data_IF_009539784371
#
_entry.id   IF_009539784371
#
_cell.length_a   1.000
_cell.length_b   1.000
_cell.length_c   1.000
_cell.angle_alpha   90.00
_cell.angle_beta   90.00
_cell.angle_gamma   90.00
#
_symmetry.space_group_name_H-M   'P 1'
#
loop_
_entity.id
_entity.type
_entity.pdbx_description
1 polymer ?
#
# COMPACT_ATOMS: atom_id res chain seq x y z
N UNK A 1 3.11 13.68 -2.25
CA UNK A 1 4.54 14.47 -3.07
C UNK A 1 3.98 16.30 -4.14
N UNK A 2 2.63 16.44 -4.15
CA UNK A 2 2.35 17.56 -4.93
C UNK A 2 2.74 18.49 -3.89
N UNK A 3 2.57 18.97 -2.35
CA UNK A 3 2.32 19.89 -1.47
C UNK A 3 4.40 20.43 -1.66
N UNK A 4 5.25 19.97 -1.09
CA UNK A 4 6.57 20.16 -1.27
C UNK A 4 6.69 20.10 0.24
N UNK A 5 6.32 19.66 1.25
CA UNK A 5 6.14 19.86 2.07
C UNK A 5 6.61 18.55 3.37
N UNK A 6 6.80 17.36 2.63
CA UNK A 6 7.72 16.33 2.88
C UNK A 6 8.98 15.95 2.27
N UNK A 7 9.96 15.56 2.92
CA UNK A 7 11.26 15.42 2.15
C UNK A 7 10.88 14.04 1.36
N UNK A 8 10.13 12.88 1.76
CA UNK A 8 10.00 11.68 1.19
C UNK A 8 8.23 11.50 1.81
N UNK A 9 7.64 10.60 1.11
CA UNK A 9 6.48 10.00 1.10
C UNK A 9 6.65 8.91 0.25
N UNK A 10 5.93 8.13 1.34
CA UNK A 10 5.13 6.23 0.87
C UNK A 10 4.26 5.53 0.92
N UNK A 11 3.63 5.25 -0.41
CA UNK A 11 2.45 4.41 0.69
C UNK A 11 3.02 2.88 0.69
N UNK A 12 2.19 1.92 1.62
CA UNK A 12 2.28 0.52 2.12
C UNK A 12 1.12 -0.06 2.21
N UNK A 13 0.86 -1.13 1.61
CA UNK A 13 0.07 -2.09 1.76
C UNK A 13 -0.38 -3.41 3.10
N UNK A 14 -1.72 -4.00 3.07
CA UNK A 14 -1.43 -5.09 3.87
C UNK A 14 -0.86 -6.38 2.84
N UNK A 15 -1.30 -6.50 1.58
CA UNK A 15 -1.76 -7.28 0.63
C UNK A 15 -0.63 -6.92 -0.69
N UNK A 16 -0.06 -5.97 -0.67
CA UNK A 16 0.40 -5.43 -2.05
C UNK A 16 1.90 -4.74 -1.42
N UNK A 17 3.02 -4.75 -2.44
CA UNK A 17 3.96 -4.24 -2.43
C UNK A 17 3.78 -2.72 -2.81
N UNK A 18 5.16 -1.69 -1.72
CA UNK A 18 5.43 -2.04 -0.77
C UNK A 18 4.68 -2.64 0.59
N UNK A 19 5.29 -3.80 1.03
CA UNK A 19 4.59 -4.19 2.16
C UNK A 19 4.66 -3.84 3.72
N UNK A 20 3.59 -3.66 4.16
CA UNK A 20 2.93 -2.62 5.58
C UNK A 20 3.96 -2.71 6.70
N UNK A 21 4.80 -4.00 6.63
CA UNK A 21 5.46 -4.69 7.44
C UNK A 21 7.24 -4.22 7.51
N UNK A 22 7.76 -3.85 6.31
CA UNK A 22 8.35 -3.24 5.88
C UNK A 22 8.24 -1.61 6.08
N UNK A 23 7.36 -0.56 5.80
CA UNK A 23 7.65 0.67 5.32
C UNK A 23 8.00 0.83 6.31
N UNK A 24 8.42 0.99 7.54
CA UNK A 24 9.24 2.08 7.85
C UNK A 24 10.66 1.90 8.01
N UNK A 25 11.53 0.63 7.72
CA UNK A 25 12.79 0.26 7.03
C UNK A 25 13.29 1.00 5.81
N UNK A 26 12.10 1.41 4.73
CA UNK A 26 12.12 2.13 3.48
C UNK A 26 12.51 3.73 3.59
N UNK A 27 11.89 4.03 5.02
CA UNK A 27 11.86 5.62 5.14
C UNK A 27 13.53 6.07 5.60
N UNK A 28 14.02 7.06 5.03
CA UNK A 28 15.32 7.88 5.34
C UNK A 28 15.17 8.48 6.36
N UNK A 29 14.04 9.83 6.71
CA UNK A 29 13.75 10.64 7.58
C UNK A 29 13.56 9.84 9.38
N UNK A 30 14.15 10.58 10.27
CA UNK A 30 13.92 10.45 11.56
C UNK A 30 12.54 11.17 12.04
N UNK A 31 11.59 11.50 11.59
CA UNK A 31 10.71 12.19 12.13
C UNK A 31 9.80 11.30 11.09
N UNK A 32 8.36 10.74 11.00
CA UNK A 32 8.04 9.93 10.43
C UNK A 32 6.81 9.86 10.55
N UNK A 33 5.45 9.73 9.76
CA UNK A 33 4.18 10.43 10.41
C UNK A 33 3.66 9.02 9.59
N UNK A 34 2.82 8.12 10.12
CA UNK A 34 2.02 7.24 10.01
C UNK A 34 0.47 7.43 9.65
N UNK A 35 -0.23 7.55 8.89
CA UNK A 35 -1.20 7.86 8.55
C UNK A 35 -2.11 6.64 7.82
N UNK A 36 -2.82 6.20 8.97
CA UNK A 36 -4.05 4.91 8.32
C UNK A 36 -5.20 5.41 7.48
N UNK A 37 -4.65 5.16 5.87
CA UNK A 37 -5.57 5.54 5.01
C UNK A 37 -6.97 4.47 4.93
N UNK A 38 -7.72 4.80 5.99
CA UNK A 38 -9.37 3.65 6.19
C UNK A 38 -10.38 4.74 6.62
N UNK A 39 -11.83 4.22 6.31
CA UNK A 39 -12.75 4.87 7.22
C UNK A 39 -12.97 5.24 8.32
N UNK A 40 -12.08 4.50 8.89
CA UNK A 40 -12.74 4.03 10.63
C UNK A 40 -11.90 3.55 11.48
N UNK A 41 -11.82 3.95 12.15
CA UNK A 41 -11.02 3.07 13.59
C UNK A 41 -11.44 1.90 14.26
N UNK A 42 -10.90 1.03 14.35
CA UNK A 42 -11.42 -0.56 14.36
C UNK A 42 -9.76 -1.50 14.47
N UNK A 43 -10.55 -2.82 14.14
CA UNK A 43 -9.43 -3.69 14.61
C UNK A 43 -7.68 -3.35 14.24
N UNK A 44 -8.20 -3.24 12.16
CA UNK A 44 -6.81 -3.17 11.59
C UNK A 44 -6.02 -2.06 11.98
N UNK A 45 -6.64 -0.47 12.23
CA UNK A 45 -6.00 0.42 12.65
C UNK A 45 -5.55 0.49 14.10
N UNK A 46 -6.46 0.05 15.10
CA UNK A 46 -5.97 -0.21 16.42
C UNK A 46 -4.90 -1.42 16.80
N UNK A 47 -5.33 -3.05 15.63
CA UNK A 47 -4.02 -3.67 16.73
C UNK A 47 -3.34 -4.24 15.34
N UNK A 48 -3.67 -4.14 14.01
CA UNK A 48 -2.91 -5.13 13.16
C UNK A 48 -1.49 -3.65 12.51
N UNK A 49 -2.12 -2.90 12.16
CA UNK A 49 -0.97 -1.73 12.14
C UNK A 49 0.22 -1.08 12.60
N UNK A 50 -0.15 -1.17 14.22
CA UNK A 50 0.60 -1.18 15.20
C UNK A 50 1.42 -2.44 15.47
N UNK A 51 0.83 -3.11 15.84
CA UNK A 51 1.67 -4.20 15.11
C UNK A 51 2.69 -4.62 14.44
N UNK A 52 2.22 -4.60 13.23
CA UNK A 52 3.15 -4.35 12.04
C UNK A 52 4.57 -4.19 11.51
N UNK A 53 4.16 -2.93 12.85
CA UNK A 53 4.95 -1.73 12.32
C UNK A 53 5.60 -1.70 13.71
N UNK A 54 5.12 -2.77 14.96
CA UNK A 54 6.26 -2.24 15.94
C UNK A 54 6.07 -1.07 16.68
N UNK A 55 4.54 -0.49 17.22
CA UNK A 55 4.19 0.66 17.24
C UNK A 55 4.05 0.62 18.86
N UNK A 56 4.36 1.28 19.42
CA UNK A 56 3.93 1.56 21.29
C UNK A 56 3.08 2.82 21.36
N UNK A 57 1.92 2.90 20.69
CA UNK A 57 1.24 4.02 20.47
C UNK A 57 1.27 4.87 19.69
N UNK A 58 0.97 6.16 20.05
CA UNK A 58 0.60 7.18 19.64
C UNK A 58 1.92 8.16 19.10
N UNK A 59 3.07 7.58 19.58
CA UNK A 59 4.27 8.29 19.60
C UNK A 59 5.65 7.19 19.95
N UNK A 60 6.16 6.40 18.63
CA UNK A 60 7.40 5.41 19.24
C UNK A 60 8.62 6.21 18.92
N UNK A 61 9.23 5.66 19.80
CA UNK A 61 10.78 6.34 19.71
C UNK A 61 11.50 5.03 19.68
N UNK A 62 12.51 4.79 18.29
CA UNK A 62 13.24 3.46 17.86
C UNK A 62 13.92 3.69 16.66
N UNK A 63 15.55 3.48 16.66
CA UNK A 63 16.49 3.66 16.31
C UNK A 63 16.74 5.25 15.79
N UNK A 64 16.60 5.86 16.84
CA UNK A 64 16.56 7.28 16.70
C UNK A 64 15.57 7.75 15.71
N UNK A 65 14.67 7.14 15.71
CA UNK A 65 13.33 7.95 14.98
C UNK A 65 12.32 8.29 15.85
N UNK A 66 11.40 9.36 15.31
CA UNK A 66 10.10 9.40 15.81
C UNK A 66 9.08 9.30 15.20
N UNK A 67 8.48 8.20 15.50
CA UNK A 67 7.15 7.80 14.27
C UNK A 67 6.19 8.28 15.09
N UNK A 68 5.21 9.06 14.92
CA UNK A 68 4.16 9.85 15.02
C UNK A 68 2.95 8.35 14.89
N UNK A 69 1.62 7.67 14.90
CA UNK A 69 0.83 7.19 14.20
C UNK A 69 -0.57 7.87 14.51
N UNK A 70 -1.49 8.53 13.72
CA UNK A 70 -2.40 9.03 13.42
C UNK A 70 -3.75 8.00 13.84
N UNK A 71 -4.63 8.28 14.21
CA UNK A 71 -5.66 7.95 13.71
C UNK A 71 -5.88 7.41 12.36
N UNK A 72 -6.70 6.84 12.17
CA UNK A 72 -7.56 7.10 10.96
C UNK A 72 -7.93 7.68 9.95
N UNK A 73 -7.82 8.15 8.55
CA UNK A 73 -7.96 9.35 7.90
C UNK A 73 -9.69 9.76 7.94
N UNK A 74 -10.40 8.63 7.79
CA UNK A 74 -12.02 8.65 7.88
C UNK A 74 -13.08 9.50 9.29
N UNK A 75 -11.71 9.57 10.38
CA UNK A 75 -12.33 10.02 11.78
C UNK A 75 -11.84 11.66 11.47
N UNK A 76 -11.01 12.21 10.83
CA UNK A 76 -10.66 13.44 10.65
C UNK A 76 -11.97 14.59 10.53
N UNK A 77 -11.88 15.71 10.84
CA UNK A 77 -12.85 16.62 11.05
C UNK A 77 -13.07 17.15 9.36
N UNK A 78 -11.92 17.44 8.68
CA UNK A 78 -11.67 17.52 7.03
C UNK A 78 -12.61 16.44 6.27
N UNK A 79 -13.27 15.70 6.88
CA UNK A 79 -13.63 14.40 5.95
C UNK A 79 -15.17 15.10 5.21
N UNK A 80 -15.92 15.87 6.38
CA UNK A 80 -17.26 16.47 6.16
C UNK A 80 -17.19 17.26 4.98
N UNK A 81 -16.22 18.19 4.73
CA UNK A 81 -15.74 18.78 3.82
C UNK A 81 -15.73 18.14 2.44
N UNK A 82 -14.71 16.98 2.69
CA UNK A 82 -15.00 16.31 1.40
C UNK A 82 -16.46 15.47 0.99
N UNK A 83 -17.19 15.06 1.91
CA UNK A 83 -18.33 14.51 1.46
C UNK A 83 -18.66 15.38 0.50
N UNK A 84 -19.16 16.90 1.36
CA UNK A 84 -20.11 17.96 0.82
C UNK A 84 -19.38 18.47 -0.54
N UNK A 85 -18.24 18.72 -1.07
CA UNK A 85 -17.60 18.49 -2.14
C UNK A 85 -17.78 17.54 -3.49
N UNK A 86 -17.98 15.84 -2.93
CA UNK A 86 -18.38 14.87 -3.49
C UNK A 86 -20.18 15.31 -3.98
N UNK A 87 -20.51 15.41 -3.18
CA UNK A 87 -22.19 15.78 -3.13
C UNK A 87 -21.98 16.84 -4.16
N UNK A 88 -21.69 18.03 -4.18
CA UNK A 88 -21.90 19.02 -5.43
C UNK A 88 -21.12 18.11 -6.84
N UNK A 89 -20.09 17.75 -6.79
CA UNK A 89 -19.21 17.10 -8.12
C UNK A 89 -20.64 16.41 -8.69
N UNK A 90 -20.96 15.77 -7.95
CA UNK A 90 -22.77 14.82 -8.55
C UNK A 90 -23.55 15.04 -8.75
N UNK A 91 -24.30 16.42 -8.04
CA UNK A 91 -25.32 17.52 -8.32
C UNK A 91 -24.77 18.40 -7.42
N UNK A 92 -24.62 19.11 -9.12
CA UNK A 92 -24.01 20.61 -8.68
C UNK A 92 -25.64 21.62 -8.31
N UNK A 93 -25.61 22.04 -7.52
CA UNK A 93 -26.63 23.01 -6.69
C UNK A 93 -27.09 23.71 -6.18
N UNK A 94 -28.08 24.57 -6.54
CA UNK A 94 -27.96 26.31 -6.10
C UNK A 94 -28.32 25.91 -4.96
N UNK A 95 -27.82 27.12 -3.17
CA UNK A 95 -28.36 26.98 -2.12
C UNK A 95 -29.86 26.16 -2.18
N UNK A 96 -30.80 26.83 -1.97
CA UNK A 96 -32.15 26.85 -2.36
C UNK A 96 -32.72 24.87 -2.83
N UNK A 97 -31.83 24.83 -3.29
CA UNK A 97 -32.17 23.18 -4.14
C UNK A 97 -31.23 22.25 -3.46
N UNK A 98 -30.31 22.32 -2.29
CA UNK A 98 -29.77 22.19 -1.51
C UNK A 98 -30.66 21.85 -0.15
N UNK A 99 -31.38 22.40 0.25
CA UNK A 99 -32.56 22.94 1.15
C UNK A 99 -33.51 21.93 0.99
N UNK A 100 -33.65 21.80 -0.20
CA UNK A 100 -34.87 20.97 -0.66
C UNK A 100 -34.37 19.33 -1.06
N UNK A 101 -32.86 18.80 -0.55
CA UNK A 101 -32.34 17.71 -1.26
C UNK A 101 -32.05 17.14 0.06
N UNK A 102 -31.69 15.48 0.18
CA UNK A 102 -31.72 14.83 1.13
C UNK A 102 -30.04 13.84 0.61
N UNK A 103 -28.96 14.53 1.22
CA UNK A 103 -27.63 13.74 1.63
C UNK A 103 -27.86 12.01 1.71
N UNK A 104 -27.63 11.38 1.53
CA UNK A 104 -27.38 10.17 2.17
C UNK A 104 -25.89 9.86 2.21
N UNK A 105 -25.31 9.30 2.75
CA UNK A 105 -24.06 9.00 3.31
C UNK A 105 -23.85 7.33 3.40
N UNK A 106 -23.38 6.77 2.67
CA UNK A 106 -22.88 5.32 2.63
C UNK A 106 -22.05 4.75 3.21
N UNK A 107 -22.20 4.16 4.07
CA UNK A 107 -20.85 3.70 5.17
C UNK A 107 -20.45 1.90 4.58
N UNK A 108 -19.21 1.07 5.18
CA UNK A 108 -19.80 -0.48 4.91
C UNK A 108 -20.95 -0.64 6.13
N UNK A 109 -20.20 -0.51 7.26
CA UNK A 109 -20.97 -0.73 8.48
C UNK A 109 -20.49 -2.51 8.77
N UNK A 110 -21.12 -2.64 9.81
CA UNK A 110 -20.74 -3.96 10.74
C UNK A 110 -21.04 -3.92 12.21
N UNK A 111 -22.07 -5.44 12.60
CA UNK A 111 -22.40 -5.65 13.86
C UNK A 111 -21.50 -5.66 14.46
N UNK A 112 -20.01 -6.16 14.47
CA UNK A 112 -19.18 -6.73 14.95
C UNK A 112 -18.08 -5.46 15.72
N UNK A 113 -18.14 -4.42 14.89
CA UNK A 113 -17.52 -3.41 15.24
C UNK A 113 -18.55 -2.21 15.26
N UNK A 114 -18.56 -1.44 16.16
CA UNK A 114 -19.52 -0.04 16.43
C UNK A 114 -18.66 0.93 15.50
N UNK A 115 -17.03 0.90 15.63
CA UNK A 115 -16.61 1.61 14.87
C UNK A 115 -16.96 2.11 13.46
N UNK A 116 -16.97 0.69 12.64
CA UNK A 116 -17.15 1.03 11.47
C UNK A 116 -18.80 1.87 11.10
N UNK A 117 -19.77 1.84 11.97
CA UNK A 117 -20.71 2.72 11.49
C UNK A 117 -20.47 4.24 12.17
N UNK A 118 -20.15 4.31 13.14
CA UNK A 118 -19.66 5.66 14.09
C UNK A 118 -19.32 6.69 13.58
N UNK A 119 -17.99 6.45 12.97
CA UNK A 119 -17.69 7.41 11.69
C UNK A 119 -18.48 8.06 11.15
N UNK A 120 -19.39 7.29 10.06
CA UNK A 120 -20.55 7.73 9.11
C UNK A 120 -21.54 8.15 9.79
N UNK A 121 -21.41 8.02 11.10
CA UNK A 121 -22.87 8.66 11.84
C UNK A 121 -22.26 10.11 12.69
N UNK A 122 -21.05 10.16 12.77
CA UNK A 122 -20.16 11.55 13.44
C UNK A 122 -20.17 12.36 12.50
N UNK A 123 -19.99 11.77 10.81
CA UNK A 123 -19.89 13.04 10.05
C UNK A 123 -21.48 13.20 9.87
N UNK A 124 -22.51 12.55 9.47
CA UNK A 124 -24.09 12.56 9.14
C UNK A 124 -24.46 13.69 10.76
N UNK A 125 -24.16 13.51 11.66
CA UNK A 125 -24.27 14.58 13.25
C UNK A 125 -23.76 15.38 12.52
N UNK A 126 -22.31 15.68 12.03
CA UNK A 126 -21.86 16.95 11.91
C UNK A 126 -22.34 18.19 10.64
N UNK A 127 -23.29 17.50 9.79
CA UNK A 127 -23.06 17.78 8.63
C UNK A 127 -25.05 18.35 8.22
N UNK A 128 -25.88 17.92 10.09
CA UNK A 128 -26.75 18.46 10.45
C UNK A 128 -27.39 19.45 10.46
N UNK A 129 -28.56 19.95 9.56
CA UNK A 129 -28.86 21.14 9.49
C UNK A 129 -27.94 22.27 8.80
N UNK A 130 -26.48 21.91 8.40
CA UNK A 130 -25.99 22.74 7.21
C UNK A 130 -26.92 23.24 6.06
N UNK A 131 -26.11 22.39 5.16
CA UNK A 131 -26.37 22.98 3.76
C UNK A 131 -27.68 21.98 3.11
N UNK A 132 -28.45 21.17 3.37
CA UNK A 132 -29.32 20.33 2.85
C UNK A 132 -30.59 19.38 3.95
N UNK A 133 -31.32 19.50 3.28
CA UNK A 133 -32.84 19.24 3.92
C UNK A 133 -32.73 18.24 5.28
N UNK A 134 -32.00 17.46 5.17
CA UNK A 134 -31.72 16.23 5.82
C UNK A 134 -30.85 15.41 5.46
N UNK A 135 -29.77 15.17 6.21
CA UNK A 135 -28.16 14.18 6.01
C UNK A 135 -28.73 12.69 6.71
N UNK A 136 -28.69 11.79 6.14
CA UNK A 136 -28.96 10.25 6.54
C UNK A 136 -27.53 9.45 6.38
N UNK A 137 -27.71 8.43 7.00
CA UNK A 137 -26.40 7.41 7.43
C UNK A 137 -27.15 6.29 6.52
N UNK A 138 -26.55 5.49 5.80
CA UNK A 138 -26.90 4.18 5.03
C UNK A 138 -25.72 3.23 4.97
N UNK A 139 -26.02 2.17 5.63
CA UNK A 139 -24.53 0.64 5.79
C UNK A 139 -24.91 -0.34 4.43
N UNK A 140 -23.88 -1.11 4.49
CA UNK A 140 -24.55 -2.32 3.26
C UNK A 140 -24.37 -3.26 4.27
N UNK A 141 -23.92 -3.78 5.17
CA UNK A 141 -23.93 -5.00 6.60
C UNK A 141 -24.49 -4.39 7.71
N UNK A 142 -25.20 -3.40 8.35
CA UNK A 142 -25.91 -3.36 8.88
C UNK A 142 -27.29 -2.57 8.64
N UNK A 143 -27.76 -2.27 9.87
CA UNK A 143 -28.92 -0.78 9.42
C UNK A 143 -28.79 0.08 10.14
N UNK A 144 -29.17 1.45 9.15
CA UNK A 144 -30.22 1.43 8.08
C UNK A 144 -29.36 1.16 7.03
N UNK A 145 -30.51 0.14 5.85
CA UNK A 145 -29.80 -0.48 4.62
C UNK A 145 -29.91 0.85 3.77
N UNK A 146 -29.25 0.90 2.82
CA UNK A 146 -29.88 2.01 1.94
C UNK A 146 -30.44 1.62 1.36
N UNK A 147 -31.75 0.87 0.65
CA UNK A 147 -32.88 0.70 -0.12
C UNK A 147 -33.99 1.47 1.25
N UNK A 148 -34.33 1.08 2.52
CA UNK A 148 -35.06 1.28 3.65
C UNK A 148 -34.91 3.04 3.77
N UNK A 149 -33.45 3.46 3.91
CA UNK A 149 -33.22 4.68 3.96
C UNK A 149 -33.78 5.61 2.51
N UNK A 150 -33.43 4.90 1.56
CA UNK A 150 -33.96 5.32 -0.20
C UNK A 150 -35.90 5.42 -0.39
N UNK A 151 -36.09 4.50 0.55
CA UNK A 151 -38.00 4.22 0.54
C UNK A 151 -38.40 5.51 2.17
N UNK A 152 -37.65 5.65 2.60
CA UNK A 152 -38.25 7.11 3.56
C UNK A 152 -38.17 8.49 3.08
N UNK A 153 -36.95 8.66 1.56
CA UNK A 153 -37.04 10.05 1.48
C UNK A 153 -37.66 10.38 0.52
N UNK A 154 -37.97 11.64 0.66
CA UNK A 154 -38.72 12.14 -0.45
C UNK A 154 -37.88 13.42 -1.38
N UNK A 155 -37.79 13.70 -2.66
CA UNK A 155 -37.50 14.73 -3.44
C UNK A 155 -36.20 14.36 -4.07
N UNK A 156 -35.25 15.29 -4.15
CA UNK A 156 -33.97 14.78 -4.63
C UNK A 156 -32.77 14.16 -3.46
N UNK A 157 -32.40 13.42 -3.94
CA UNK A 157 -31.52 12.15 -2.87
C UNK A 157 -30.19 12.67 -3.75
N UNK A 158 -28.97 13.00 -3.01
CA UNK A 158 -27.70 12.90 -3.43
C UNK A 158 -26.94 11.77 -2.30
N UNK A 159 -26.65 10.62 -3.21
CA UNK A 159 -25.95 9.75 -2.09
C UNK A 159 -24.09 10.33 -2.54
N UNK A 160 -23.35 9.82 -1.66
CA UNK A 160 -21.88 9.90 -1.43
C UNK A 160 -21.50 8.39 -0.45
N UNK A 161 -20.89 7.64 -1.43
CA UNK A 161 -20.18 6.89 -0.97
C UNK A 161 -18.73 7.18 -0.02
N UNK A 162 -18.83 6.35 1.41
CA UNK A 162 -17.71 6.92 2.38
C UNK A 162 -17.10 5.88 2.42
N UNK A 163 -16.24 5.67 1.25
CA UNK A 163 -15.08 4.46 0.88
C UNK A 163 -13.87 5.44 0.49
N UNK A 164 -12.53 4.56 0.51
CA UNK A 164 -11.69 5.09 0.12
C UNK A 164 -11.09 4.78 -0.73
N UNK A 165 -11.99 3.78 -1.52
CA UNK A 165 -11.35 3.82 -2.96
C UNK A 165 -12.74 3.46 -3.81
N UNK A 166 -12.57 3.34 -5.24
CA UNK A 166 -13.73 3.15 -6.06
C UNK A 166 -13.50 1.39 -6.41
N UNK A 167 -13.72 1.21 -5.23
CA UNK A 167 -13.31 -0.71 -5.59
C UNK A 167 -14.89 -1.24 -5.72
N UNK A 168 -15.12 -2.81 -5.50
CA UNK A 168 -16.04 -3.31 -5.68
C UNK A 168 -17.60 -3.06 -5.02
N UNK A 169 -17.89 -2.41 -3.74
CA UNK A 169 -18.68 -1.76 -3.32
C UNK A 169 -19.23 -0.50 -3.89
N UNK A 170 -18.65 0.65 -4.17
CA UNK A 170 -18.53 2.28 -4.53
C UNK A 170 -18.56 1.96 -5.94
N UNK A 171 -17.82 1.31 -6.99
CA UNK A 171 -18.10 1.24 -8.34
C UNK A 171 -18.64 0.26 -8.55
N UNK A 172 -19.39 -0.66 -8.02
CA UNK A 172 -20.67 -1.85 -8.66
C UNK A 172 -21.48 -2.05 -7.35
N UNK A 173 -20.87 -2.70 -6.59
CA UNK A 173 -22.73 -2.91 -5.53
C UNK A 173 -23.50 -2.15 -5.37
N UNK A 174 -23.01 -0.99 -4.91
CA UNK A 174 -23.46 0.35 -4.23
C UNK A 174 -24.76 0.81 -6.05
N UNK A 175 -24.13 1.06 -7.18
CA UNK A 175 -24.69 1.05 -8.40
C UNK A 175 -25.88 0.42 -8.66
N UNK A 176 -25.47 -0.90 -8.64
CA UNK A 176 -26.44 -2.09 -8.91
C UNK A 176 -27.55 -1.95 -7.88
N UNK A 177 -27.31 -1.48 -6.41
CA UNK A 177 -28.25 -1.62 -6.12
C UNK A 177 -29.25 -0.03 -5.75
N UNK A 178 -28.63 0.72 -6.52
CA UNK A 178 -29.49 1.79 -7.33
C UNK A 178 -30.41 2.02 -7.99
N UNK A 179 -30.22 0.49 -8.66
CA UNK A 179 -31.01 0.46 -10.11
C UNK A 179 -32.40 1.01 -9.98
N UNK A 180 -32.72 1.70 -10.24
CA UNK A 180 -34.15 2.12 -10.96
C UNK A 180 -34.74 2.96 -9.81
N UNK A 181 -34.12 3.97 -9.24
CA UNK A 181 -33.70 4.89 -8.40
C UNK A 181 -33.20 6.39 -8.94
N UNK A 182 -34.06 7.61 -8.88
CA UNK A 182 -33.99 9.11 -9.65
C UNK A 182 -33.06 9.28 -8.45
N UNK A 183 -32.37 9.41 -8.34
CA UNK A 183 -31.10 10.13 -7.61
C UNK A 183 -29.51 10.60 -8.48
N UNK A 184 -28.88 11.19 -7.67
CA UNK A 184 -27.04 11.33 -7.89
C UNK A 184 -26.01 10.68 -7.08
N UNK A 185 -25.48 9.80 -7.88
CA UNK A 185 -24.30 9.36 -7.05
C UNK A 185 -23.13 9.60 -6.90
N UNK A 186 -22.65 10.50 -6.13
CA UNK A 186 -20.94 10.52 -6.12
C UNK A 186 -19.73 9.45 -6.21
N UNK A 187 -18.78 9.76 -6.16
CA UNK A 187 -17.71 9.23 -6.38
C UNK A 187 -17.39 9.05 -4.84
N UNK A 188 -16.16 7.92 -4.77
CA UNK A 188 -15.94 7.88 -3.16
C UNK A 188 -15.16 8.65 -2.78
N UNK A 189 -15.66 9.17 -1.35
CA UNK A 189 -14.45 10.25 -0.85
C UNK A 189 -13.02 9.65 -0.75
N UNK A 190 -12.98 9.01 -0.34
CA UNK A 190 -10.83 9.07 -0.67
C UNK A 190 -9.83 8.92 -1.91
N UNK A 191 -11.18 9.15 -2.87
CA UNK A 191 -10.57 9.43 -4.35
C UNK A 191 -10.52 10.91 -4.53
N UNK A 192 -10.95 11.99 -3.48
CA UNK A 192 -11.12 13.01 -3.77
C UNK A 192 -9.50 13.80 -3.77
N UNK A 193 -8.73 15.04 -4.61
CA UNK A 193 -7.93 15.71 -4.51
C UNK A 193 -7.80 15.97 -2.82
N UNK A 194 -8.82 16.58 -2.47
CA UNK A 194 -8.35 17.58 -1.26
C UNK A 194 -8.34 16.26 -0.09
N UNK A 195 -8.19 15.22 -0.29
CA UNK A 195 -7.58 14.27 0.42
C UNK A 195 -6.26 14.25 1.28
N UNK A 196 -5.69 15.00 0.37
CA UNK A 196 -3.96 15.64 0.71
C UNK A 196 -3.76 16.75 1.53
N UNK A 197 -4.81 17.40 1.51
CA UNK A 197 -5.03 18.61 2.58
C UNK A 197 -5.15 17.76 3.74
N UNK A 198 -6.23 17.31 3.76
CA UNK A 198 -6.97 16.29 5.28
C UNK A 198 -5.63 15.51 5.68
N UNK A 199 -4.86 14.89 4.80
CA UNK A 199 -3.81 14.53 5.49
C UNK A 199 -2.25 15.33 5.83
N UNK A 200 -2.43 16.24 5.29
CA UNK A 200 -1.53 17.58 5.72
C UNK A 200 -2.04 18.15 6.93
N UNK A 201 -3.37 18.08 7.09
CA UNK A 201 -3.71 18.86 8.90
C UNK A 201 -3.71 17.64 9.88
N UNK A 202 -3.37 16.39 9.64
CA UNK A 202 -3.19 15.35 10.46
C UNK A 202 -1.89 15.74 10.67
N UNK A 203 -0.75 15.79 9.93
CA UNK A 203 0.34 15.57 10.43
C UNK A 203 0.91 16.90 10.82
N UNK A 204 -0.15 18.10 10.74
CA UNK A 204 0.24 19.42 11.63
C UNK A 204 -0.22 19.54 13.21
N UNK A 205 -1.59 18.44 12.81
CA UNK A 205 -2.23 18.25 14.60
C UNK A 205 -1.41 17.28 15.45
N UNK A 206 -0.08 16.43 14.46
CA UNK A 206 0.41 15.55 15.30
C UNK A 206 1.88 16.30 16.06
N UNK A 207 1.84 17.31 15.32
CA UNK A 207 3.50 18.54 15.71
C UNK A 207 2.77 19.23 16.17
N UNK A 208 1.70 19.53 16.45
CA UNK A 208 1.46 20.95 17.50
C UNK A 208 2.10 20.37 18.95
N UNK A 209 3.05 21.01 19.67
CA UNK A 209 3.39 20.41 20.96
C UNK A 209 2.36 20.84 22.37
N UNK A 210 1.48 21.73 21.93
CA UNK A 210 -0.27 21.47 22.77
C UNK A 210 -0.60 20.15 23.11
N UNK A 211 -1.12 19.25 21.54
CA UNK A 211 -1.19 18.10 21.23
C UNK A 211 -0.56 16.78 22.01
N UNK A 212 0.67 17.19 22.02
CA UNK A 212 1.96 16.23 22.23
C UNK A 212 2.15 16.31 23.97
N UNK A 213 0.89 16.30 24.81
CA UNK A 213 0.92 17.13 25.95
C UNK A 213 2.42 15.71 26.67
N UNK A 214 2.80 16.31 27.22
CA UNK A 214 4.38 16.32 28.27
C UNK A 214 4.58 14.19 28.18
N UNK A 215 4.91 13.88 27.32
CA UNK A 215 5.23 12.33 26.75
C UNK A 215 6.78 13.29 27.31
N UNK A 216 6.95 12.18 28.32
CA UNK A 216 7.82 12.50 29.29
C UNK A 216 9.22 12.04 28.38
N UNK A 217 10.40 13.35 28.91
CA UNK A 217 11.28 13.03 28.29
C UNK A 217 12.25 11.49 29.50
N UNK A 218 11.80 10.36 28.72
CA UNK A 218 12.35 8.75 28.79
C UNK A 218 13.22 8.94 27.72
N UNK A 219 14.77 8.78 28.18
CA UNK A 219 15.53 8.73 27.50
C UNK A 219 15.98 8.36 25.85
N UNK A 220 15.80 8.75 25.12
CA UNK A 220 16.32 8.38 23.70
C UNK A 220 17.13 7.46 23.93
N UNK A 221 17.05 6.34 24.38
CA UNK A 221 18.46 5.40 24.08
C UNK A 221 18.61 5.57 22.29
N UNK A 222 20.05 6.31 21.78
CA UNK A 222 20.13 6.84 20.41
C UNK A 222 20.71 5.58 20.11
N UNK A 223 19.81 5.01 19.33
CA UNK A 223 20.55 3.49 18.22
C UNK A 223 20.96 4.61 17.22
N UNK A 224 22.37 4.80 17.25
CA UNK A 224 23.47 6.12 16.48
C UNK A 224 24.09 5.48 15.32
N UNK A 225 22.99 4.57 14.77
CA UNK A 225 23.12 4.06 12.94
C UNK A 225 22.21 5.16 12.32
N UNK A 226 22.25 5.41 11.21
CA UNK A 226 22.04 6.06 9.70
C UNK A 226 20.51 4.44 9.58
N UNK A 227 18.96 4.82 9.25
CA UNK A 227 18.24 3.79 8.69
C UNK A 227 18.73 2.48 7.80
N UNK A 228 18.49 1.46 7.89
CA UNK A 228 18.47 0.54 7.16
C UNK A 228 18.60 0.53 5.19
N UNK A 229 18.11 1.50 5.25
CA UNK A 229 17.76 1.19 3.57
C UNK A 229 18.89 3.24 3.57
N UNK A 230 19.32 3.96 4.20
CA UNK A 230 20.34 4.18 4.02
C UNK A 230 21.86 3.72 3.67
N UNK A 231 21.92 2.68 4.90
CA UNK A 231 23.48 1.41 4.75
C UNK A 231 23.10 0.91 3.59
N UNK A 232 21.86 0.24 2.83
CA UNK A 232 21.50 -0.24 1.80
C UNK A 232 22.30 0.46 0.35
N UNK A 233 21.09 1.42 0.46
CA UNK A 233 21.59 3.09 -0.66
C UNK A 233 23.43 2.53 -1.09
N UNK A 234 23.83 2.74 0.27
CA UNK A 234 25.60 3.54 0.45
C UNK A 234 26.01 2.36 -0.23
N UNK A 235 25.93 1.11 0.13
CA UNK A 235 26.15 -0.04 -0.05
C UNK A 235 26.26 -0.81 -2.12
N UNK A 236 24.83 -0.20 -2.24
CA UNK A 236 24.93 -0.65 -3.41
C UNK A 236 25.56 1.08 -3.99
N UNK A 237 25.40 2.02 -4.06
CA UNK A 237 25.98 3.08 -4.77
C UNK A 237 27.56 2.68 -5.00
N UNK A 238 28.44 2.41 -3.65
CA UNK A 238 29.87 2.04 -3.94
C UNK A 238 30.14 0.80 -4.42
N UNK A 239 29.36 0.25 -4.48
CA UNK A 239 29.40 -1.27 -5.87
C UNK A 239 29.73 -0.71 -6.84
N UNK A 240 28.36 0.15 -7.53
CA UNK A 240 28.21 0.77 -9.02
C UNK A 240 29.88 1.38 -9.11
N UNK A 241 30.35 2.54 -8.05
CA UNK A 241 31.41 2.92 -8.59
C UNK A 241 32.53 2.38 -8.59
N UNK A 242 32.48 0.80 -7.58
CA UNK A 242 34.07 0.16 -7.84
C UNK A 242 34.79 0.16 -9.18
N UNK A 243 35.87 0.48 -9.16
CA UNK A 243 36.50 -0.19 -10.63
C UNK A 243 36.84 -1.13 -11.09
N UNK A 244 36.42 -2.49 -10.27
CA UNK A 244 35.98 -3.75 -11.46
C UNK A 244 34.32 -3.84 -11.42
N UNK A 245 33.44 -2.68 -11.12
CA UNK A 245 31.80 -3.46 -11.74
C UNK A 245 31.84 -4.00 -12.72
N UNK A 246 31.00 -5.07 -12.58
CA UNK A 246 30.42 -5.96 -13.39
C UNK A 246 29.19 -6.21 -13.78
N UNK A 247 28.67 -5.74 -14.89
CA UNK A 247 27.23 -5.97 -14.96
C UNK A 247 26.66 -7.40 -13.84
N UNK A 248 25.30 -5.93 -13.25
CA UNK A 248 24.79 -6.82 -12.40
C UNK A 248 23.22 -6.99 -12.90
N UNK A 249 23.33 -7.83 -13.09
CA UNK A 249 21.73 -8.90 -13.56
C UNK A 249 20.65 -8.94 -12.07
N UNK A 250 19.34 -8.03 -11.96
CA UNK A 250 18.74 -8.19 -10.99
C UNK A 250 17.19 -8.91 -11.81
N UNK A 251 16.90 -10.16 -11.68
CA UNK A 251 15.98 -11.19 -12.04
C UNK A 251 15.87 -10.61 -13.73
N UNK A 252 14.61 -9.53 -13.96
CA UNK A 252 14.62 -9.36 -15.42
C UNK A 252 15.13 -8.25 -15.73
N UNK A 253 15.84 -7.42 -15.07
CA UNK A 253 16.85 -6.16 -15.41
C UNK A 253 18.41 -6.16 -15.18
N UNK A 254 19.02 -5.47 -16.22
CA UNK A 254 20.47 -5.77 -16.59
C UNK A 254 20.75 -4.59 -16.42
N UNK A 255 22.14 -3.97 -15.26
CA UNK A 255 22.41 -2.87 -14.89
C UNK A 255 23.87 -3.09 -15.62
N UNK A 256 24.16 -2.06 -16.36
CA UNK A 256 25.65 -1.84 -17.04
C UNK A 256 26.46 -0.50 -16.83
N UNK A 257 27.36 0.12 -16.45
CA UNK A 257 28.25 0.88 -16.91
C UNK A 257 28.49 1.10 -17.91
N UNK A 258 28.43 2.49 -18.51
CA UNK A 258 28.76 2.72 -20.09
C UNK A 258 29.93 2.94 -19.86
N UNK A 259 30.86 2.43 -20.34
CA UNK A 259 32.89 3.04 -20.29
C UNK A 259 32.98 4.04 -21.44
N UNK A 260 31.85 4.08 -22.47
CA UNK A 260 31.67 5.35 -23.32
C UNK A 260 31.79 6.84 -22.77
N UNK A 261 30.91 7.26 -21.37
CA UNK A 261 29.91 8.15 -21.19
C UNK A 261 30.54 8.64 -19.73
N UNK A 262 31.75 8.50 -19.80
CA UNK A 262 32.54 9.05 -18.43
C UNK A 262 31.17 8.76 -17.43
N UNK A 263 31.20 7.48 -16.93
CA UNK A 263 30.65 6.63 -15.65
C UNK A 263 28.75 6.79 -16.16
N UNK A 264 28.43 6.71 -16.83
CA UNK A 264 27.04 6.59 -17.22
C UNK A 264 26.64 5.42 -16.93
N UNK A 265 25.41 4.63 -16.60
CA UNK A 265 24.73 3.72 -16.01
C UNK A 265 23.31 3.58 -16.82
N UNK A 266 23.77 2.53 -17.44
CA UNK A 266 22.35 1.66 -18.29
C UNK A 266 21.64 0.56 -17.62
N UNK A 267 20.07 0.69 -17.54
CA UNK A 267 19.51 -0.53 -17.18
C UNK A 267 18.82 -0.64 -18.16
N UNK A 268 18.55 -2.06 -18.46
CA UNK A 268 17.52 -2.86 -19.48
C UNK A 268 16.62 -4.20 -19.39
N UNK A 269 15.84 -4.19 -19.80
CA UNK A 269 15.01 -5.17 -19.73
C UNK A 269 16.14 -6.95 -19.95
N UNK A 270 16.46 -7.61 -19.50
CA UNK A 270 17.50 -8.53 -20.20
C UNK A 270 17.65 -8.87 -21.66
N UNK A 271 16.01 -9.53 -22.23
CA UNK A 271 15.92 -9.39 -23.47
C UNK A 271 16.53 -8.78 -24.52
N UNK A 272 15.90 -7.20 -23.63
CA UNK A 272 16.52 -5.90 -24.61
C UNK A 272 18.09 -5.53 -25.35
N UNK A 273 18.97 -5.92 -24.33
CA UNK A 273 20.04 -5.31 -24.48
C UNK A 273 20.60 -6.59 -26.35
N UNK A 274 20.31 -7.72 -26.95
CA UNK A 274 20.35 -7.71 -28.06
C UNK A 274 19.49 -6.66 -29.33
N UNK A 275 18.56 -5.39 -28.75
CA UNK A 275 18.10 -4.83 -29.38
C UNK A 275 18.75 -3.63 -29.68
N UNK A 276 19.15 -2.70 -30.77
CA UNK A 276 19.26 -1.58 -31.13
C UNK A 276 18.93 -0.36 -29.85
N UNK A 277 20.10 0.24 -29.37
CA UNK A 277 19.49 1.60 -28.01
C UNK A 277 18.52 2.31 -29.16
N UNK A 278 18.91 2.32 -30.01
CA UNK A 278 18.22 3.86 -30.67
C UNK A 278 16.36 2.90 -30.90
N UNK A 279 16.47 1.88 -30.99
CA UNK A 279 14.58 1.57 -31.05
C UNK A 279 13.96 1.28 -29.86
N UNK A 280 14.65 1.48 -28.92
CA UNK A 280 14.05 1.91 -26.76
C UNK A 280 13.87 3.14 -26.69
N UNK A 281 12.71 3.43 -25.80
CA UNK A 281 12.41 4.24 -25.12
C UNK A 281 13.09 4.35 -24.33
N UNK A 282 13.46 5.72 -24.41
CA UNK A 282 14.48 6.48 -23.39
C UNK A 282 13.89 6.80 -21.95
N UNK A 283 14.17 6.43 -20.54
CA UNK A 283 13.54 6.62 -19.39
C UNK A 283 14.71 7.60 -18.97
N UNK A 284 14.70 8.50 -17.93
CA UNK A 284 15.88 9.37 -17.44
C UNK A 284 15.61 9.95 -16.27
N UNK A 285 14.00 9.45 -16.02
CA UNK A 285 13.29 10.05 -14.60
C UNK A 285 13.39 8.17 -13.66
N UNK A 286 13.71 8.61 -12.59
CA UNK A 286 14.01 7.57 -11.68
C UNK A 286 12.41 7.25 -10.93
N UNK A 287 11.33 7.88 -11.67
CA UNK A 287 9.78 7.96 -11.33
C UNK A 287 9.30 6.85 -12.62
N UNK A 288 9.96 7.50 -13.88
CA UNK A 288 9.62 6.15 -14.66
C UNK A 288 9.88 4.66 -14.40
N UNK A 289 10.33 4.48 -13.44
CA UNK A 289 10.36 3.11 -13.10
C UNK A 289 8.94 2.60 -12.96
N UNK A 290 7.89 2.82 -12.95
CA UNK A 290 6.89 2.82 -12.36
C UNK A 290 6.19 2.57 -14.20
N UNK A 291 6.18 3.24 -14.78
CA UNK A 291 6.05 3.07 -16.68
C UNK A 291 6.76 2.25 -17.03
N UNK A 292 8.01 1.17 -16.72
CA UNK A 292 8.62 0.56 -17.27
C UNK A 292 8.21 -0.85 -16.48
N UNK A 293 7.38 -0.81 -15.35
CA UNK A 293 6.80 -1.82 -14.77
C UNK A 293 5.80 -2.37 -15.31
N UNK A 294 4.78 -1.42 -16.29
CA UNK A 294 3.55 -1.23 -16.55
C UNK A 294 3.61 -2.72 -18.01
N UNK A 295 2.76 -3.46 -17.70
CA UNK A 295 2.63 -4.61 -18.94
C UNK A 295 1.39 -3.40 -19.72
N UNK A 296 2.02 -3.60 -21.46
CA UNK A 296 1.34 -3.25 -22.38
C UNK A 296 0.10 -3.63 -23.19
N UNK A 297 -0.40 -4.47 -21.68
CA UNK A 297 -1.62 -5.92 -21.75
C UNK A 297 -2.95 -5.64 -20.95
N UNK A 298 -2.22 -4.89 -19.62
CA UNK A 298 -2.82 -4.70 -18.64
C UNK A 298 -3.29 -3.51 -17.95
N UNK A 299 -2.94 -2.28 -18.79
CA UNK A 299 -3.02 -0.73 -18.48
C UNK A 299 -1.98 -0.06 -17.15
N UNK A 300 -2.16 -0.87 -16.02
CA UNK A 300 -1.36 -0.76 -14.85
C UNK A 300 0.16 -1.15 -14.22
N UNK A 301 0.67 -0.26 -13.44
CA UNK A 301 1.64 -0.97 -13.06
C UNK A 301 1.26 -2.00 -11.87
N UNK A 302 1.79 -3.28 -11.66
CA UNK A 302 1.15 -3.94 -10.57
C UNK A 302 3.17 -4.44 -9.75
N UNK A 303 2.81 -4.26 -8.53
CA UNK A 303 3.83 -4.68 -7.41
C UNK A 303 4.34 -5.96 -7.90
N UNK A 304 5.69 -6.38 -7.84
CA UNK A 304 6.46 -7.33 -8.31
C UNK A 304 5.71 -8.85 -8.15
N UNK A 305 5.31 -9.22 -6.54
CA UNK A 305 4.47 -10.12 -6.71
C UNK A 305 3.28 -10.72 -7.71
N UNK A 306 2.47 -9.93 -7.79
CA UNK A 306 1.37 -9.71 -8.69
C UNK A 306 1.29 -9.31 -10.70
N UNK A 307 2.79 -9.09 -10.42
CA UNK A 307 3.54 -8.85 -12.16
C UNK A 307 4.81 -10.13 -11.94
N UNK A 308 4.15 -11.16 -13.04
CA UNK A 308 5.39 -12.35 -13.25
C UNK A 308 6.55 -11.27 -13.91
N UNK A 309 6.01 -10.60 -14.89
CA UNK A 309 6.86 -9.76 -16.38
C UNK A 309 6.81 -8.51 -16.18
N UNK A 310 7.93 -8.04 -16.37
CA UNK A 310 8.20 -6.66 -17.06
C UNK A 310 7.61 -6.07 -18.06
N UNK A 311 7.16 -5.11 -18.92
CA UNK A 311 7.25 -4.13 -19.83
C UNK A 311 8.66 -4.43 -20.64
N UNK A 312 8.81 -4.52 -21.82
CA UNK A 312 10.21 -4.40 -22.95
C UNK A 312 10.15 -3.41 -23.38
N UNK A 313 10.96 -2.73 -23.95
CA UNK A 313 11.66 -2.16 -25.37
C UNK A 313 11.44 -0.69 -24.76
N UNK A 314 11.98 -0.30 -23.57
CA UNK A 314 13.14 0.23 -23.09
C UNK A 314 14.53 0.50 -22.17
N UNK A 315 14.91 1.58 -22.10
CA UNK A 315 16.32 1.62 -21.74
C UNK A 315 16.13 2.80 -20.67
N UNK A 316 16.86 2.97 -19.26
CA UNK A 316 16.76 3.42 -18.21
C UNK A 316 18.33 4.18 -18.22
N UNK A 317 18.25 5.40 -18.16
CA UNK A 317 19.91 6.19 -18.43
C UNK A 317 19.92 7.03 -17.01
N UNK A 318 21.21 6.85 -17.01
CA UNK A 318 21.70 7.56 -15.13
C UNK A 318 22.47 7.83 -15.21
N UNK A 319 23.28 9.19 -14.81
CA UNK A 319 24.44 9.78 -14.23
C UNK A 319 25.18 9.43 -13.59
N UNK A 320 24.20 9.18 -12.47
CA UNK A 320 24.82 8.53 -11.18
C UNK A 320 23.98 7.73 -10.23
N UNK A 321 24.48 6.21 -9.77
CA UNK A 321 23.89 5.46 -9.14
C UNK A 321 22.81 5.41 -8.27
N UNK A 322 22.60 6.98 -7.58
CA UNK A 322 21.70 6.98 -6.61
C UNK A 322 20.12 7.23 -7.52
N UNK A 323 20.17 7.73 -8.50
CA UNK A 323 19.12 7.53 -9.90
C UNK A 323 18.79 6.32 -9.96
N UNK A 324 19.66 5.20 -10.62
CA UNK A 324 19.55 3.71 -10.71
C UNK A 324 18.73 3.35 -9.45
N UNK A 325 19.31 3.59 -8.34
CA UNK A 325 18.41 3.25 -6.95
C UNK A 325 17.34 3.48 -6.99
N UNK A 326 16.83 4.80 -7.21
CA UNK A 326 15.66 5.70 -7.22
C UNK A 326 14.44 4.70 -8.80
N UNK A 327 15.20 4.27 -9.20
CA UNK A 327 14.26 3.46 -10.23
C UNK A 327 14.18 2.06 -9.74
N UNK A 328 14.91 1.65 -9.48
CA UNK A 328 14.78 0.23 -9.21
C UNK A 328 14.11 -0.04 -7.75
N UNK A 329 13.87 1.07 -7.11
CA UNK A 329 12.73 1.13 -5.72
C UNK A 329 11.25 1.23 -6.32
N UNK A 330 10.78 2.31 -7.80
CA UNK A 330 10.06 1.78 -8.22
C UNK A 330 9.55 1.05 -9.00
N UNK A 331 10.55 0.38 -9.33
CA UNK A 331 10.27 -0.84 -9.78
C UNK A 331 9.72 -1.86 -9.35
N UNK A 332 10.97 -2.39 -8.13
CA UNK A 332 10.98 -3.20 -7.03
C UNK A 332 10.89 -2.66 -6.17
N UNK A 333 10.12 -2.30 -5.52
CA UNK A 333 10.00 -1.16 -3.49
C UNK A 333 10.22 -2.74 -2.86
N UNK A 334 11.70 -1.88 -1.96
CA UNK A 334 12.12 -2.85 -1.08
C UNK A 334 12.90 -4.02 -1.25
N UNK A 335 12.89 -4.47 -2.46
CA UNK A 335 13.95 -5.48 -3.13
C UNK A 335 15.18 -4.85 -2.73
N UNK A 336 15.72 -3.79 -3.17
CA UNK A 336 17.36 -3.89 -3.18
C UNK A 336 18.02 -4.17 -1.04
N UNK A 337 17.07 -3.34 -0.06
CA UNK A 337 16.60 -3.29 0.93
C UNK A 337 16.68 -4.65 1.19
N UNK A 338 16.14 -5.60 0.85
CA UNK A 338 16.02 -6.90 1.38
C UNK A 338 17.26 -7.99 0.99
N UNK A 339 17.84 -7.55 -0.49
CA UNK A 339 18.88 -8.13 -0.64
C UNK A 339 20.10 -7.70 -0.09
N UNK A 340 20.08 -6.16 0.62
CA UNK A 340 21.45 -5.53 1.47
C UNK A 340 20.72 -6.29 2.40
N UNK A 341 20.11 -6.64 3.15
CA UNK A 341 19.85 -7.26 4.61
C UNK A 341 19.82 -8.91 4.44
N UNK A 342 19.34 -9.10 3.43
CA UNK A 342 19.93 -10.92 3.37
C UNK A 342 21.21 -11.15 3.45
N UNK A 343 21.78 -10.41 2.62
CA UNK A 343 23.78 -10.93 2.14
C UNK A 343 24.47 -10.55 4.23
N UNK A 344 24.03 -9.79 4.86
CA UNK A 344 24.16 -9.77 5.99
C UNK A 344 23.49 -10.63 7.19
N UNK A 345 22.59 -11.69 6.75
CA UNK A 345 21.77 -12.46 8.02
C UNK A 345 20.92 -11.49 8.72
N UNK A 346 20.75 -10.18 8.58
CA UNK A 346 19.71 -9.04 9.15
C UNK A 346 18.65 -9.20 8.52
N UNK A 347 18.01 -9.94 7.33
CA UNK A 347 16.71 -9.73 6.62
C UNK A 347 15.57 -10.77 7.71
N UNK A 348 14.85 -10.24 8.34
CA UNK A 348 13.95 -10.39 9.44
C UNK A 348 13.08 -11.62 8.18
N UNK A 349 12.89 -13.18 8.62
CA UNK A 349 11.87 -13.66 7.94
C UNK A 349 10.56 -13.98 8.68
N UNK A 350 9.73 -14.32 7.96
CA UNK A 350 7.95 -14.59 8.25
C UNK A 350 7.78 -16.02 7.95
N UNK A 351 7.89 -17.28 8.65
CA UNK A 351 7.53 -18.62 8.11
C UNK A 351 6.09 -18.33 7.83
N UNK A 352 5.54 -19.34 6.27
CA UNK A 352 4.26 -19.69 6.20
C UNK A 352 3.14 -19.71 7.11
N UNK A 353 3.80 -20.75 8.49
CA UNK A 353 2.73 -20.86 9.53
C UNK A 353 2.31 -19.48 10.27
N UNK A 354 3.40 -18.73 10.45
CA UNK A 354 2.86 -17.32 11.00
C UNK A 354 2.28 -16.57 10.35
N UNK A 355 2.58 -16.68 9.07
CA UNK A 355 1.21 -15.98 7.93
C UNK A 355 -0.23 -16.99 7.78
N UNK A 356 -0.01 -18.32 7.55
CA UNK A 356 -1.31 -19.35 7.76
C UNK A 356 -2.24 -18.76 9.26
N UNK A 357 -1.45 -18.63 10.52
CA UNK A 357 -1.90 -18.47 11.89
C UNK A 357 -2.78 -17.08 11.85
N UNK A 358 -2.78 -15.63 10.89
CA UNK A 358 -3.10 -15.18 11.40
C UNK A 358 -4.20 -14.63 9.94
N UNK A 359 -4.80 -15.59 9.31
CA UNK A 359 -5.73 -15.66 8.51
C UNK A 359 -7.39 -16.03 9.19
N UNK A 360 -7.89 -15.09 8.53
CA UNK A 360 -9.61 -15.54 9.39
C UNK A 360 -10.57 -15.87 8.30
N UNK A 361 -11.92 -16.26 8.74
CA UNK A 361 -12.80 -16.66 7.19
C UNK A 361 -12.11 -17.64 6.75
N UNK A 362 -13.00 -18.00 5.39
CA UNK A 362 -12.59 -18.46 4.69
C UNK A 362 -10.81 -19.14 4.66
N UNK A 363 -10.11 -18.18 4.69
CA UNK A 363 -9.04 -18.31 4.58
C UNK A 363 -8.56 -19.18 5.92
N UNK A 364 -8.77 -18.69 7.08
CA UNK A 364 -8.49 -19.78 7.85
C UNK A 364 -7.98 -21.49 8.44
N UNK A 365 -8.24 -22.11 7.32
CA UNK A 365 -7.62 -23.55 7.14
C UNK A 365 -6.70 -23.73 6.29
N UNK A 366 -6.04 -22.64 6.05
CA UNK A 366 -4.66 -22.36 5.07
C UNK A 366 -3.29 -22.97 6.12
N UNK A 367 -3.71 -22.85 7.55
CA UNK A 367 -2.64 -23.10 8.28
C UNK A 367 -3.39 -25.39 8.55
N UNK A 368 -3.60 -25.43 7.77
CA UNK A 368 -4.21 -27.26 7.45
C UNK A 368 -3.45 -27.69 6.46
N UNK A 369 -2.76 -27.05 5.73
CA UNK A 369 -1.91 -27.71 4.48
C UNK A 369 -0.26 -28.09 4.78
N UNK A 370 -0.10 -29.50 4.51
CA UNK A 370 1.22 -30.10 5.12
C UNK A 370 2.14 -29.45 4.52
N UNK A 371 3.59 -29.72 5.01
CA UNK A 371 4.94 -29.27 4.33
C UNK A 371 4.66 -29.56 2.50
N UNK A 372 4.82 -30.58 2.26
CA UNK A 372 4.51 -31.19 0.83
C UNK A 372 3.97 -30.39 0.04
N UNK A 373 2.75 -29.85 0.54
CA UNK A 373 1.59 -28.97 0.13
C UNK A 373 1.37 -27.83 -0.51
N UNK A 374 2.37 -27.14 1.00
CA UNK A 374 3.03 -25.75 0.87
C UNK A 374 4.11 -25.99 -0.31
N UNK A 375 5.33 -27.45 -0.28
CA UNK A 375 6.40 -26.95 -1.07
C UNK A 375 5.98 -26.85 -3.11
N UNK A 376 4.82 -27.85 -2.78
CA UNK A 376 3.69 -27.71 -4.22
C UNK A 376 3.55 -26.63 -4.87
N UNK A 377 3.29 -25.82 -4.06
CA UNK A 377 2.26 -24.24 -4.14
C UNK A 377 3.63 -23.72 -4.15
N UNK A 378 4.35 -23.56 -3.91
CA UNK A 378 5.91 -22.92 -3.70
C UNK A 378 6.21 -23.05 -5.19
N UNK A 379 6.12 -24.30 -6.04
CA UNK A 379 6.93 -24.52 -6.50
C UNK A 379 5.93 -23.77 -8.20
N UNK A 380 4.80 -24.51 -7.88
CA UNK A 380 3.73 -23.46 -8.56
C UNK A 380 3.60 -21.95 -8.72
N UNK A 381 3.35 -21.38 -8.34
CA UNK A 381 3.19 -20.44 -7.89
C UNK A 381 4.49 -18.98 -7.56
N UNK A 382 5.55 -19.33 -7.23
CA UNK A 382 7.00 -18.68 -6.55
C UNK A 382 7.89 -19.30 -7.86
N UNK A 383 8.07 -20.21 -8.24
CA UNK A 383 8.85 -20.73 -8.88
C UNK A 383 8.64 -19.72 -10.91
N UNK A 384 9.58 -20.17 -11.78
CA UNK A 384 9.82 -18.84 -12.79
C UNK A 384 8.71 -18.48 -13.27
N UNK A 385 7.96 -18.98 -13.49
CA UNK A 385 6.85 -18.57 -14.08
C UNK A 385 5.71 -17.68 -13.31
N UNK A 386 5.60 -17.57 -12.22
CA UNK A 386 4.87 -16.93 -11.05
C UNK A 386 4.89 -16.08 -10.61
N UNK A 387 6.55 -15.81 -9.65
CA UNK A 387 6.70 -14.94 -8.92
C UNK A 387 8.56 -15.23 -9.30
N UNK A 388 9.00 -13.31 -9.52
CA UNK A 388 10.38 -13.08 -10.12
C UNK A 388 11.13 -12.87 -8.26
N UNK A 389 10.40 -13.28 -7.48
CA UNK A 389 11.47 -13.50 -5.93
C UNK A 389 11.52 -14.87 -5.48
N UNK A 390 12.69 -14.97 -4.83
CA UNK A 390 12.80 -16.47 -4.27
C UNK A 390 12.79 -16.25 -2.91
N UNK A 391 11.67 -17.25 -2.70
CA UNK A 391 11.12 -17.52 -1.42
C UNK A 391 12.38 -17.93 -0.28
N UNK A 392 13.09 -17.29 0.88
CA UNK A 392 13.36 -17.59 1.85
C UNK A 392 13.27 -17.90 3.42
N UNK A 393 11.93 -17.52 3.10
CA UNK A 393 10.79 -18.23 4.24
C UNK A 393 10.91 -19.77 4.42
N UNK A 394 10.71 -20.54 5.33
CA UNK A 394 11.01 -21.92 5.31
C UNK A 394 9.30 -22.92 6.27
N UNK A 395 9.25 -23.63 5.91
CA UNK A 395 8.33 -24.59 6.58
C UNK A 395 8.79 -24.88 7.75
N UNK A 396 8.20 -24.66 9.03
CA UNK A 396 8.98 -25.41 10.60
C UNK A 396 8.20 -26.44 10.86
N UNK A 397 7.17 -26.95 10.06
CA UNK A 397 6.61 -28.19 10.06
C UNK A 397 7.55 -29.37 9.31
N UNK A 398 8.22 -28.90 8.29
CA UNK A 398 9.51 -29.66 7.18
C UNK A 398 10.92 -28.91 7.99
N UNK A 399 11.52 -29.22 9.20
CA UNK A 399 12.73 -28.58 9.42
C UNK A 399 13.78 -29.32 8.51
N UNK A 400 14.07 -30.65 7.62
CA UNK A 400 14.59 -30.89 6.75
C UNK A 400 14.10 -30.91 5.15
N UNK A 401 13.03 -29.78 4.93
CA UNK A 401 12.28 -29.39 3.76
C UNK A 401 13.66 -28.74 2.63
N UNK A 402 13.50 -29.24 1.41
CA UNK A 402 13.74 -28.02 0.10
C UNK A 402 13.13 -26.87 -0.07
N UNK A 403 12.38 -26.75 0.90
CA UNK A 403 11.54 -25.25 0.49
C UNK A 403 12.42 -23.71 0.78
N UNK A 404 13.42 -24.07 0.82
CA UNK A 404 14.47 -22.50 1.31
C UNK A 404 14.82 -22.59 -0.30
N UNK A 405 15.10 -22.17 -1.42
CA UNK A 405 15.65 -21.95 -2.63
C UNK A 405 16.26 -21.01 -1.98
N UNK A 406 18.03 -21.07 -2.13
CA UNK A 406 19.17 -19.72 -1.81
C UNK A 406 18.72 -18.98 -3.02
N UNK A 407 18.89 -18.04 -2.71
CA UNK A 407 19.25 -17.22 -3.50
C UNK A 407 20.25 -16.75 -4.18
N UNK A 408 20.71 -17.09 -5.58
CA UNK A 408 21.92 -16.71 -6.56
C UNK A 408 21.82 -15.15 -6.21
N UNK A 409 22.85 -14.54 -6.63
CA UNK A 409 23.72 -12.96 -6.14
C UNK A 409 22.52 -12.23 -7.03
N UNK A 410 22.09 -12.86 -7.85
CA UNK A 410 21.38 -11.71 -8.88
C UNK A 410 20.00 -11.97 -8.67
N UNK A 411 19.28 -12.82 -7.49
CA UNK A 411 18.04 -13.17 -7.73
C UNK A 411 17.86 -11.96 -5.91
N UNK A 412 16.33 -11.67 -6.60
CA UNK A 412 15.69 -10.53 -5.08
C UNK A 412 15.14 -11.39 -4.00
N UNK A 413 15.55 -11.32 -2.58
CA UNK A 413 14.93 -12.66 -1.78
C UNK A 413 13.32 -12.27 -1.48
N UNK A 414 12.66 -12.81 -0.78
CA UNK A 414 11.60 -12.70 -0.61
C UNK A 414 10.93 -13.11 0.53
N UNK A 415 11.15 -12.54 2.00
CA UNK A 415 11.30 -12.62 2.86
C UNK A 415 10.24 -13.46 3.79
N UNK A 416 8.51 -12.95 3.03
CA UNK A 416 7.64 -13.68 3.71
C UNK A 416 6.28 -13.96 2.52
N UNK A 417 5.36 -14.90 2.67
CA UNK A 417 4.27 -15.82 2.11
C UNK A 417 3.65 -14.33 1.97
N UNK A 418 3.78 -14.14 0.35
CA UNK A 418 2.21 -13.13 0.04
C UNK A 418 0.84 -13.73 0.00
N UNK A 419 -0.05 -12.74 -0.46
CA UNK A 419 -1.65 -12.66 -0.46
C UNK A 419 -1.97 -13.87 -1.74
N UNK A 420 -1.22 -14.01 -2.57
CA UNK A 420 -1.31 -14.30 -3.56
C UNK A 420 -0.86 -16.18 -3.48
N UNK A 421 -0.29 -16.18 -2.68
CA UNK A 421 0.20 -17.65 -2.55
C UNK A 421 -0.49 -17.98 -1.35
N UNK A 422 -1.36 -17.38 -0.85
CA UNK A 422 -1.90 -17.74 0.54
C UNK A 422 -3.49 -18.05 0.03
N UNK A 423 -3.84 -17.13 -1.06
CA UNK A 423 -5.31 -17.21 -2.08
C UNK A 423 -4.93 -18.51 -2.87
N UNK A 424 -4.04 -18.76 -3.34
CA UNK A 424 -4.09 -20.25 -3.74
C UNK A 424 -4.21 -21.81 -2.82
N UNK A 425 -3.19 -21.61 -1.73
CA UNK A 425 -3.44 -22.19 -0.50
C UNK A 425 -4.52 -22.21 -0.33
N UNK A 426 -5.95 -21.25 -0.40
CA UNK A 426 -7.10 -21.28 0.05
C UNK A 426 -7.69 -22.34 -0.95
N UNK A 427 -7.73 -21.97 -2.16
CA UNK A 427 -8.25 -22.43 -3.41
C UNK A 427 -7.59 -24.30 -3.51
N UNK A 428 -6.28 -24.39 -2.88
CA UNK A 428 -5.85 -26.05 -3.21
C UNK A 428 -6.81 -26.70 -1.72
N UNK A 429 -6.73 -26.10 -0.46
CA UNK A 429 -8.30 -26.73 -0.04
C UNK A 429 -9.26 -27.06 0.03
N UNK A 430 -9.71 -26.06 -0.90
CA UNK A 430 -11.28 -26.60 -1.10
C UNK A 430 -11.57 -27.25 -2.38
N UNK A 431 -10.58 -27.42 -3.06
CA UNK A 431 -10.20 -28.64 -4.44
C UNK A 431 -10.29 -30.33 -3.57
N UNK A 432 -9.48 -30.00 -2.20
CA UNK A 432 -9.53 -31.36 -1.62
C UNK A 432 -10.82 -32.18 -0.70
N UNK A 433 -11.37 -31.36 -0.41
CA UNK A 433 -12.49 -31.59 0.13
C UNK A 433 -13.79 -31.43 -0.70
#
# INVERSE_FOLDING_TARGET
>A
EGMGSFGEVRAAFWKEEPELRYALDLMQSREVFVIPIFTSAGYFTERVVPRELRLDGPLTLRGGRRIHYAPPVGVHSGMARIVLERAHEAAPTTAEEKTNSTLVIIGHGTELHPGSSGTTQAIVERLQGEEYKSVRPAFLDQDPKLDTVLAEVDGRVVVVPFFISEGWHAGTTIPRDLEGFELHYARAVGTHPAMAEVVGEMVAELTDPAALGHVGSGGLVAETGPPPVVMAREAFMTSCLASGFRPLQLLQVELRRDEGSKGAFELRHVEDWNRPAEGLRVLTDPADGTAAGARADAGAHRPLRSAPSLAHGWRFTAEHPAQVWGFMDRLYPGALLHRYLHKRGELPIVTFQEIAARQSGIHARVGELTGELVDDLVRRVCAPTGCLRVPIWHDSSNPGGQGRLEPEERDLPCPEPCSILISEAGKAITSTG
#
